data_IF_568492275497
#
_entry.id   IF_568492275497
#
_cell.length_a   1.000
_cell.length_b   1.000
_cell.length_c   1.000
_cell.angle_alpha   90.00
_cell.angle_beta   90.00
_cell.angle_gamma   90.00
#
_symmetry.space_group_name_H-M   'P 1'
#
loop_
_entity.id
_entity.type
_entity.pdbx_description
1 polymer ?
#
# COMPACT_ATOMS: atom_id res chain seq x y z
N UNK A 1 21.26 29.17 16.91
CA UNK A 1 19.98 30.34 16.95
C UNK A 1 18.44 29.54 16.39
N UNK A 2 17.74 30.27 17.13
CA UNK A 2 16.57 29.66 16.73
C UNK A 2 15.53 29.59 15.20
N UNK A 3 15.06 28.10 14.83
CA UNK A 3 15.19 28.37 13.58
C UNK A 3 12.90 28.39 13.78
N UNK A 4 12.75 29.32 12.48
CA UNK A 4 11.42 29.36 12.18
C UNK A 4 11.25 28.63 11.03
N UNK A 5 10.21 27.56 11.53
CA UNK A 5 9.86 26.38 10.48
C UNK A 5 8.31 26.45 10.45
N UNK A 6 7.71 26.29 8.94
CA UNK A 6 6.56 25.78 8.62
C UNK A 6 6.06 24.55 8.93
N UNK A 7 5.31 24.12 9.59
CA UNK A 7 4.45 22.98 10.07
C UNK A 7 3.95 22.17 8.54
N UNK A 8 4.25 20.85 8.16
CA UNK A 8 3.28 19.58 7.55
C UNK A 8 2.84 18.52 8.65
N UNK A 9 1.56 17.64 8.56
CA UNK A 9 1.52 16.70 9.17
C UNK A 9 0.75 15.75 8.39
N UNK A 10 0.89 14.91 8.30
CA UNK A 10 0.21 13.89 7.74
C UNK A 10 -0.58 12.86 8.21
N UNK A 11 -1.56 12.32 8.51
CA UNK A 11 -2.45 11.54 9.36
C UNK A 11 -3.58 11.26 8.63
N UNK A 12 -4.32 10.34 9.43
CA UNK A 12 -5.60 10.14 9.75
C UNK A 12 -6.51 10.81 10.40
N UNK A 13 -7.77 11.82 10.25
CA UNK A 13 -8.51 12.14 10.94
C UNK A 13 -9.61 11.93 10.93
N UNK A 14 -10.80 11.66 12.15
CA UNK A 14 -11.87 11.58 12.40
C UNK A 14 -12.90 12.02 11.14
N UNK A 15 -14.04 11.48 10.13
CA UNK A 15 -14.39 11.96 10.00
C UNK A 15 -13.93 12.69 8.16
N UNK A 16 -12.67 13.08 8.30
CA UNK A 16 -11.99 13.15 7.18
C UNK A 16 -11.06 12.05 6.41
N UNK A 17 -10.25 11.83 7.49
CA UNK A 17 -9.65 10.36 6.77
C UNK A 17 -8.44 10.94 6.58
N UNK A 18 -7.12 10.11 5.15
CA UNK A 18 -6.04 11.01 5.25
C UNK A 18 -6.15 11.92 4.55
N UNK A 19 -5.03 12.89 5.68
CA UNK A 19 -5.13 14.26 4.91
C UNK A 19 -3.83 14.83 5.46
N UNK A 20 -3.08 15.76 4.61
CA UNK A 20 -2.15 16.74 5.42
C UNK A 20 -2.31 18.17 5.58
N UNK A 21 -2.00 18.41 6.74
CA UNK A 21 -2.59 19.67 7.87
C UNK A 21 -1.04 20.65 7.43
N UNK A 22 -0.97 21.59 6.98
CA UNK A 22 -0.29 22.39 6.85
C UNK A 22 -0.17 23.86 7.27
N UNK A 23 1.34 24.40 7.53
CA UNK A 23 1.11 26.24 7.82
C UNK A 23 0.98 27.05 6.78
N UNK A 24 0.42 28.12 6.67
CA UNK A 24 0.19 28.68 5.78
C UNK A 24 1.43 29.30 4.55
N UNK A 25 2.74 28.97 5.52
CA UNK A 25 3.70 29.40 4.66
C UNK A 25 4.23 28.59 3.38
N UNK A 26 3.79 27.27 3.65
CA UNK A 26 4.57 26.15 2.97
C UNK A 26 3.49 25.76 1.57
N UNK A 27 4.72 26.41 0.58
CA UNK A 27 4.28 26.29 -0.76
C UNK A 27 3.85 24.86 -1.39
N UNK A 28 2.85 25.03 -2.06
CA UNK A 28 2.29 23.79 -2.90
C UNK A 28 3.31 23.03 -3.56
N UNK A 29 4.34 22.88 -3.74
CA UNK A 29 5.08 22.49 -4.69
C UNK A 29 5.81 21.21 -3.18
N UNK A 30 6.52 21.95 -2.22
CA UNK A 30 6.64 21.25 -0.80
C UNK A 30 5.93 20.83 0.03
N UNK A 31 4.79 21.07 -0.64
CA UNK A 31 3.11 20.03 0.20
C UNK A 31 3.52 18.66 -0.92
N UNK A 32 3.70 18.61 -1.94
CA UNK A 32 3.31 17.35 -2.77
C UNK A 32 4.80 16.56 -2.66
N UNK A 33 5.71 17.65 -2.57
CA UNK A 33 7.46 16.86 -2.47
C UNK A 33 6.94 16.19 -1.04
N UNK A 34 6.40 16.48 -0.38
CA UNK A 34 6.40 15.52 1.52
C UNK A 34 5.77 14.73 1.27
N UNK A 35 4.46 14.92 0.65
CA UNK A 35 3.79 13.57 0.27
C UNK A 35 4.19 12.21 -0.35
N UNK A 36 5.00 12.98 -1.68
CA UNK A 36 5.76 12.10 -2.67
C UNK A 36 7.16 11.25 -1.98
N UNK A 37 8.21 12.40 -1.78
CA UNK A 37 8.96 12.00 -1.04
C UNK A 37 9.08 11.57 0.19
N UNK A 38 8.47 11.61 1.30
CA UNK A 38 7.90 11.06 2.60
C UNK A 38 7.41 10.62 3.14
N UNK A 39 6.07 10.88 2.68
CA UNK A 39 4.99 9.78 3.17
C UNK A 39 5.13 8.10 1.83
N UNK A 40 4.54 9.01 0.63
CA UNK A 40 4.61 7.44 0.05
C UNK A 40 6.11 6.29 -0.17
N UNK A 41 7.07 7.67 -0.42
CA UNK A 41 8.14 6.78 -0.54
C UNK A 41 8.59 5.24 0.69
N UNK A 42 8.55 6.03 1.97
CA UNK A 42 8.75 5.77 3.61
C UNK A 42 7.54 4.46 4.19
N UNK A 43 6.34 4.83 3.67
CA UNK A 43 5.02 4.31 4.22
C UNK A 43 4.33 3.65 3.45
N UNK A 44 4.79 2.26 3.71
CA UNK A 44 4.22 0.95 2.53
C UNK A 44 2.53 0.95 3.47
N UNK A 45 1.58 1.56 2.56
CA UNK A 45 -0.07 0.94 3.54
C UNK A 45 -0.32 -0.77 3.44
N UNK A 46 0.79 -0.82 2.65
CA UNK A 46 0.01 -2.98 2.79
C UNK A 46 0.88 -3.34 3.49
N UNK A 47 1.95 -3.40 3.34
CA UNK A 47 2.79 -3.52 4.84
C UNK A 47 3.82 -2.63 5.78
N UNK A 48 2.76 -2.49 6.61
CA UNK A 48 3.22 -0.86 7.17
C UNK A 48 3.86 -1.32 8.15
N UNK A 49 4.51 -0.27 8.99
CA UNK A 49 6.31 -0.59 9.56
C UNK A 49 5.37 -0.79 11.03
N UNK A 50 5.59 -1.77 11.56
CA UNK A 50 5.36 -2.61 12.94
C UNK A 50 5.12 -1.16 13.97
N UNK A 51 4.18 -1.61 15.22
CA UNK A 51 3.58 -0.71 15.98
C UNK A 51 4.99 -0.12 16.52
N UNK A 52 4.72 1.03 16.95
CA UNK A 52 6.02 1.89 17.95
C UNK A 52 7.13 2.26 16.40
N UNK A 53 6.71 1.81 15.14
CA UNK A 53 7.76 2.08 14.81
C UNK A 53 8.01 3.77 14.41
N UNK A 54 9.30 4.09 14.14
CA UNK A 54 9.68 5.71 14.29
C UNK A 54 11.12 5.77 13.26
N UNK A 55 10.86 6.79 12.63
CA UNK A 55 12.13 7.11 11.67
C UNK A 55 12.12 8.87 11.45
N UNK A 56 13.17 8.85 11.02
CA UNK A 56 13.44 10.79 10.71
C UNK A 56 14.22 10.92 9.60
N UNK A 57 13.78 12.21 8.77
CA UNK A 57 13.89 11.94 7.48
C UNK A 57 15.10 13.68 7.53
N UNK A 58 15.49 13.46 6.48
CA UNK A 58 16.22 15.11 6.26
C UNK A 58 15.94 14.81 4.68
N UNK A 59 15.63 15.92 4.08
CA UNK A 59 15.21 16.28 2.31
C UNK A 59 15.28 17.61 1.99
N UNK A 60 16.32 17.78 0.99
CA UNK A 60 16.28 19.01 0.53
C UNK A 60 15.94 18.75 -1.17
N UNK A 61 14.59 19.61 -1.14
CA UNK A 61 14.20 19.64 -2.93
C UNK A 61 15.16 20.64 -3.53
N UNK A 62 15.33 21.90 -2.82
CA UNK A 62 16.53 22.77 -3.53
C UNK A 62 17.44 22.85 -2.48
N UNK A 63 18.81 23.59 -2.85
CA UNK A 63 19.68 24.29 -1.88
C UNK A 63 18.94 25.22 -0.69
N UNK A 64 17.69 25.57 -1.10
CA UNK A 64 16.96 26.84 -0.55
C UNK A 64 15.39 25.73 0.42
N UNK A 65 15.67 24.83 0.06
CA UNK A 65 14.03 24.28 0.66
C UNK A 65 14.38 22.90 1.10
N UNK A 66 14.64 22.81 2.55
CA UNK A 66 14.73 21.94 3.51
C UNK A 66 13.49 21.53 3.83
N UNK A 67 12.99 20.07 4.19
CA UNK A 67 12.29 19.50 4.74
C UNK A 67 12.86 18.47 5.36
N UNK A 68 12.65 18.26 7.31
CA UNK A 68 13.12 17.54 8.26
C UNK A 68 11.67 17.30 9.02
N UNK A 69 11.98 15.91 9.27
CA UNK A 69 11.01 15.12 10.76
C UNK A 69 10.40 13.95 10.33
N UNK A 70 9.58 13.25 11.09
CA UNK A 70 9.70 12.13 11.62
C UNK A 70 8.39 11.05 11.14
N UNK A 71 8.52 9.88 10.87
CA UNK A 71 7.04 8.84 10.20
C UNK A 71 7.24 8.41 12.33
N UNK A 72 5.98 8.40 12.54
CA UNK A 72 5.55 7.44 13.95
C UNK A 72 4.75 6.42 13.13
N UNK A 73 4.32 5.25 14.09
CA UNK A 73 3.61 4.14 13.80
C UNK A 73 2.69 4.20 14.83
N UNK A 74 2.30 5.35 14.94
CA UNK A 74 1.38 4.96 16.72
C UNK A 74 -0.20 5.43 17.02
N UNK A 75 -1.11 4.97 17.60
CA UNK A 75 -2.15 5.21 17.66
C UNK A 75 -3.04 4.48 16.40
N UNK A 76 -4.47 4.80 16.73
CA UNK A 76 -5.29 3.99 15.87
C UNK A 76 -6.11 5.27 15.36
N UNK A 77 -7.13 5.15 14.19
CA UNK A 77 -8.07 6.02 13.53
C UNK A 77 -9.17 5.89 14.34
N UNK A 78 -10.46 6.31 13.48
CA UNK A 78 -11.92 6.51 14.45
C UNK A 78 -12.55 5.12 13.97
N UNK A 79 -12.23 3.96 12.96
CA UNK A 79 -12.50 2.96 12.83
C UNK A 79 -11.56 1.79 13.70
N UNK A 80 -10.54 2.10 14.66
CA UNK A 80 -9.96 1.03 15.56
C UNK A 80 -8.71 0.37 14.53
N UNK A 81 -8.25 0.88 13.75
CA UNK A 81 -7.60 0.84 12.85
C UNK A 81 -6.17 0.56 12.90
N UNK A 82 -5.32 0.03 13.62
CA UNK A 82 -3.82 0.39 13.83
C UNK A 82 -2.95 0.64 12.50
N UNK A 83 -1.66 1.01 12.48
CA UNK A 83 -0.65 0.68 11.49
C UNK A 83 -1.24 2.32 10.62
N UNK A 84 -1.62 3.35 11.39
CA UNK A 84 -1.53 4.91 10.58
C UNK A 84 -0.36 5.57 10.37
N UNK A 85 -0.37 6.20 9.33
CA UNK A 85 1.34 7.11 9.08
C UNK A 85 0.42 8.29 10.01
N UNK A 86 1.82 8.56 10.77
CA UNK A 86 1.93 10.21 11.96
C UNK A 86 2.92 10.55 11.21
N UNK A 87 3.10 11.08 10.11
CA UNK A 87 4.04 11.95 9.63
C UNK A 87 4.39 13.28 9.82
N UNK A 88 5.18 14.00 10.61
CA UNK A 88 5.70 15.09 10.53
C UNK A 88 6.78 15.90 10.09
N UNK A 89 6.25 17.27 9.29
CA UNK A 89 7.71 17.65 8.69
C UNK A 89 7.49 18.72 8.80
N UNK A 90 9.03 19.23 9.16
CA UNK A 90 9.24 21.24 9.23
C UNK A 90 9.67 21.30 8.09
N UNK A 91 9.48 22.25 8.07
CA UNK A 91 9.95 23.10 6.46
C UNK A 91 10.58 24.48 6.56
N UNK A 92 11.84 24.37 5.95
CA UNK A 92 12.78 25.57 6.49
C UNK A 92 13.26 26.31 4.53
N UNK A 93 13.10 27.49 4.58
CA UNK A 93 13.16 28.23 3.65
C UNK A 93 14.50 28.99 3.31
N UNK A 94 15.35 28.85 2.54
CA UNK A 94 16.44 29.46 2.78
C UNK A 94 17.51 28.51 2.75
N UNK A 95 19.09 28.98 2.41
CA UNK A 95 20.44 28.60 2.14
C UNK A 95 20.35 27.96 3.62
N UNK A 96 21.06 26.22 3.79
CA UNK A 96 20.96 26.58 5.25
C UNK A 96 22.77 25.79 5.22
N UNK A 97 22.73 26.45 6.39
CA UNK A 97 24.12 26.48 6.95
C UNK A 97 24.79 26.02 8.22
N UNK A 98 25.67 25.65 8.25
CA UNK A 98 26.19 24.55 9.17
C UNK A 98 25.77 24.31 10.34
N UNK A 99 25.26 25.33 11.00
CA UNK A 99 24.72 25.73 12.35
C UNK A 99 23.25 25.08 12.60
N UNK A 100 22.83 25.94 11.36
CA UNK A 100 21.36 25.40 11.29
C UNK A 100 21.33 23.89 10.70
N UNK A 101 22.25 23.46 10.41
CA UNK A 101 22.16 22.12 9.79
C UNK A 101 22.11 20.91 10.97
N UNK A 102 23.23 21.43 11.61
CA UNK A 102 23.29 20.73 12.97
C UNK A 102 22.33 20.95 14.53
N UNK A 103 21.68 22.34 14.02
CA UNK A 103 20.29 22.20 14.92
C UNK A 103 19.25 21.66 14.31
N UNK A 104 18.97 21.13 12.91
CA UNK A 104 18.11 20.35 12.81
C UNK A 104 18.44 18.88 12.83
N UNK A 105 19.84 18.50 12.40
CA UNK A 105 19.93 17.08 13.19
C UNK A 105 20.12 16.70 15.09
N UNK A 106 20.40 17.70 15.73
CA UNK A 106 19.46 17.47 16.77
C UNK A 106 18.37 17.57 17.22
N UNK A 107 17.61 18.27 16.88
CA UNK A 107 15.94 18.21 16.89
C UNK A 107 15.31 16.99 16.32
N UNK A 108 16.00 16.39 14.86
CA UNK A 108 15.51 15.16 14.35
C UNK A 108 16.14 13.69 15.58
N UNK A 109 17.39 14.22 16.04
CA UNK A 109 17.15 13.12 17.55
C UNK A 109 16.91 13.31 18.99
N UNK A 110 16.38 14.08 19.02
CA UNK A 110 15.09 14.64 20.61
C UNK A 110 13.76 14.46 19.87
N UNK A 111 13.39 14.80 18.85
CA UNK A 111 11.80 14.64 18.58
C UNK A 111 11.03 15.84 18.33
N UNK A 112 9.91 16.20 17.68
CA UNK A 112 9.02 16.78 17.37
C UNK A 112 8.43 17.89 18.67
N UNK A 113 9.34 18.73 18.44
CA UNK A 113 8.81 20.42 19.27
C UNK A 113 7.15 20.30 20.13
N UNK A 114 6.19 19.84 18.66
CA UNK A 114 4.64 20.14 18.90
C UNK A 114 4.41 18.48 18.75
N UNK A 115 3.07 17.91 18.70
CA UNK A 115 2.68 17.17 18.19
C UNK A 115 0.85 17.87 17.48
N UNK A 116 0.26 17.04 16.99
CA UNK A 116 -1.10 17.26 16.40
C UNK A 116 -2.23 16.31 17.04
N UNK A 117 -3.17 16.60 17.44
CA UNK A 117 -3.99 15.81 18.30
C UNK A 117 -4.86 15.39 16.65
N UNK A 118 -4.84 14.31 16.32
CA UNK A 118 -5.68 13.82 15.64
C UNK A 118 -6.77 13.73 15.71
N UNK A 119 -7.96 13.60 17.00
CA UNK A 119 -8.95 13.74 17.25
C UNK A 119 -9.62 14.98 17.47
N UNK A 120 -9.06 15.72 17.43
CA UNK A 120 -9.39 17.05 17.74
C UNK A 120 -8.38 18.24 16.73
N UNK A 121 -8.33 18.03 15.65
CA UNK A 121 -7.31 18.86 14.64
C UNK A 121 -7.81 20.00 14.67
N UNK A 122 -6.28 21.00 14.53
CA UNK A 122 -6.55 22.67 14.66
C UNK A 122 -7.13 22.81 12.91
N UNK A 123 -7.74 24.14 12.59
CA UNK A 123 -8.08 24.49 11.52
C UNK A 123 -7.29 24.62 10.83
N UNK A 124 -5.80 25.18 11.24
CA UNK A 124 -4.35 25.16 10.29
C UNK A 124 -3.87 24.99 11.16
N UNK A 125 -2.58 24.85 10.83
CA UNK A 125 -1.02 24.88 11.57
C UNK A 125 -0.08 26.47 11.79
N UNK A 126 0.46 26.53 12.94
CA UNK A 126 1.15 27.87 13.02
C UNK A 126 2.74 27.40 12.45
N UNK A 127 3.40 28.68 12.33
CA UNK A 127 5.04 28.16 12.08
C UNK A 127 5.27 27.66 13.87
N UNK A 128 6.54 26.99 13.31
CA UNK A 128 6.68 26.69 15.24
C UNK A 128 8.24 26.95 15.10
N UNK A 129 8.52 27.80 16.45
CA UNK A 129 9.79 28.22 16.66
C UNK A 129 10.83 27.23 17.11
N UNK A 130 11.35 26.25 16.16
CA UNK A 130 12.74 25.26 17.11
C UNK A 130 13.90 26.07 17.73
N UNK A 131 13.62 26.16 19.50
CA UNK A 131 14.74 27.02 19.77
C UNK A 131 16.18 26.92 20.04
N UNK A 132 16.98 27.54 20.21
CA UNK A 132 18.44 27.19 19.99
C UNK A 132 19.28 26.27 21.26
N UNK A 133 19.79 25.24 20.94
CA UNK A 133 19.99 24.14 21.34
C UNK A 133 18.93 23.29 21.37
N UNK A 134 18.00 23.06 20.53
CA UNK A 134 16.61 22.24 21.48
C UNK A 134 16.74 22.46 22.67
N UNK A 135 16.56 23.44 23.46
CA UNK A 135 16.26 23.43 25.07
C UNK A 135 14.76 23.41 24.90
N UNK A 136 14.02 22.22 24.68
CA UNK A 136 12.54 21.63 25.21
C UNK A 136 12.54 20.87 25.10
N UNK A 137 11.36 20.36 25.86
CA UNK A 137 10.46 19.01 26.14
C UNK A 137 9.73 18.59 24.49
N UNK A 138 10.20 17.41 23.75
CA UNK A 138 9.66 16.65 22.84
C UNK A 138 8.49 16.24 22.72
N UNK A 139 7.56 16.34 22.15
CA UNK A 139 6.01 15.76 22.37
C UNK A 139 6.17 14.46 21.72
N UNK A 140 7.20 13.71 21.41
CA UNK A 140 7.59 12.25 20.66
C UNK A 140 8.95 11.99 20.85
N UNK A 141 9.80 11.00 21.13
CA UNK A 141 10.52 10.95 20.62
C UNK A 141 11.47 10.83 19.35
N UNK A 142 12.46 11.13 19.05
CA UNK A 142 13.46 11.60 17.94
C UNK A 142 13.83 10.02 18.03
N UNK A 143 14.71 10.01 16.66
CA UNK A 143 14.94 8.98 15.82
C UNK A 143 16.89 9.12 15.80
N UNK A 144 17.76 8.77 17.00
CA UNK A 144 19.00 8.99 17.12
C UNK A 144 20.23 8.52 16.00
N UNK A 145 20.61 9.87 15.15
CA UNK A 145 21.37 9.98 14.22
C UNK A 145 22.64 9.39 14.63
N UNK A 146 23.69 8.55 14.08
CA UNK A 146 24.92 8.17 14.09
C UNK A 146 26.16 9.16 13.88
N UNK A 147 27.38 9.47 14.58
CA UNK A 147 28.02 10.43 14.57
C UNK A 147 28.63 9.97 13.03
N UNK A 148 28.71 8.65 12.25
CA UNK A 148 29.32 8.94 11.20
C UNK A 148 27.97 9.41 10.33
N UNK A 149 26.89 9.63 9.93
CA UNK A 149 25.55 9.84 9.35
C UNK A 149 25.87 11.56 9.75
N UNK A 150 26.23 11.59 10.86
CA UNK A 150 25.95 13.07 11.02
C UNK A 150 26.88 13.87 10.03
N UNK A 151 28.54 13.65 10.16
CA UNK A 151 29.08 13.85 9.51
C UNK A 151 29.57 13.79 8.34
N UNK A 152 28.85 12.87 7.54
CA UNK A 152 28.36 12.80 6.15
C UNK A 152 27.34 13.55 5.63
N UNK A 153 26.50 13.93 6.50
CA UNK A 153 25.43 14.79 6.09
C UNK A 153 26.52 16.36 5.96
N UNK A 154 26.71 16.63 6.80
CA UNK A 154 27.75 17.53 6.69
C UNK A 154 28.88 18.07 5.52
N UNK A 155 28.92 16.18 5.55
CA UNK A 155 30.39 16.72 4.09
C UNK A 155 29.33 17.19 2.87
N UNK A 156 28.46 16.12 2.94
CA UNK A 156 27.41 16.97 1.91
C UNK A 156 26.81 17.98 1.43
N UNK A 157 26.79 18.70 2.77
CA UNK A 157 26.29 20.29 2.70
C UNK A 157 27.39 21.09 2.06
N UNK A 158 28.70 20.75 2.74
CA UNK A 158 30.09 21.81 2.14
C UNK A 158 29.77 21.79 0.51
N UNK A 159 29.83 20.19 0.61
CA UNK A 159 30.47 19.85 -1.01
C UNK A 159 28.87 20.10 -1.96
N UNK A 160 28.17 21.14 -1.11
CA UNK A 160 26.70 22.12 -2.15
C UNK A 160 25.79 20.83 -2.73
N UNK A 161 25.93 19.55 -2.33
CA UNK A 161 24.79 18.47 -2.48
C UNK A 161 23.69 18.70 -1.87
N UNK A 162 22.57 18.05 -2.41
CA UNK A 162 21.47 18.16 -1.93
C UNK A 162 21.13 16.98 -0.87
N UNK A 163 20.49 17.67 0.54
CA UNK A 163 20.94 16.14 1.24
C UNK A 163 19.40 15.53 1.60
N UNK A 164 19.84 14.13 1.57
CA UNK A 164 18.90 13.25 1.74
C UNK A 164 19.52 12.09 3.04
N UNK A 165 18.88 12.24 4.27
CA UNK A 165 19.06 11.16 5.11
C UNK A 165 17.87 10.85 5.53
N UNK A 166 17.66 9.21 6.00
CA UNK A 166 16.38 9.09 6.37
C UNK A 166 17.16 7.65 7.31
N UNK A 167 16.89 7.71 8.33
CA UNK A 167 17.72 6.42 9.58
C UNK A 167 15.89 5.99 10.68
N UNK A 168 15.74 4.98 9.77
CA UNK A 168 14.70 4.23 10.64
C UNK A 168 15.26 3.50 12.09
N UNK A 169 14.42 2.84 13.01
CA UNK A 169 14.86 2.24 14.56
C UNK A 169 15.28 0.94 14.15
N UNK A 170 14.85 0.54 12.81
CA UNK A 170 14.68 -0.57 12.90
C UNK A 170 16.70 -1.24 11.98
N UNK A 171 16.81 0.01 11.47
CA UNK A 171 18.56 0.23 10.89
C UNK A 171 19.18 0.12 11.89
N UNK A 172 19.02 0.86 13.18
CA UNK A 172 20.37 1.12 14.20
C UNK A 172 20.07 -0.78 14.94
N UNK A 173 19.51 -1.02 15.01
CA UNK A 173 19.17 -2.42 15.81
C UNK A 173 20.20 -3.70 14.50
N UNK A 174 19.67 -3.21 13.37
CA UNK A 174 20.69 -4.20 12.61
C UNK A 174 22.17 -3.72 12.37
N UNK A 175 22.49 -1.88 12.54
CA UNK A 175 23.96 -2.09 12.64
C UNK A 175 24.62 -2.48 13.85
N UNK A 176 23.97 -2.43 15.26
CA UNK A 176 24.30 -2.67 16.19
C UNK A 176 24.63 -4.30 16.89
N UNK A 177 23.52 -4.89 16.28
CA UNK A 177 23.83 -6.20 15.55
C UNK A 177 25.03 -6.68 14.79
N UNK A 178 25.22 -5.78 13.67
CA UNK A 178 26.53 -6.08 12.63
C UNK A 178 28.11 -5.69 13.83
N UNK A 179 27.89 -4.50 13.91
CA UNK A 179 29.01 -4.18 15.36
C UNK A 179 29.61 -5.27 16.24
N UNK A 180 28.24 -6.11 17.12
CA UNK A 180 28.46 -7.01 17.86
C UNK A 180 28.82 -8.14 16.81
N UNK A 181 28.64 -8.39 15.96
CA UNK A 181 29.52 -9.27 15.27
C UNK A 181 30.49 -9.49 14.62
N UNK A 182 30.60 -8.25 13.89
CA UNK A 182 32.15 -8.00 14.34
C UNK A 182 33.55 -7.90 15.04
N UNK A 183 32.68 -7.33 16.17
CA UNK A 183 33.53 -7.78 17.50
C UNK A 183 33.27 -9.30 17.94
N UNK A 184 33.13 -10.03 17.60
CA UNK A 184 33.15 -11.37 18.07
C UNK A 184 34.00 -12.17 17.30
N UNK A 185 34.34 -12.00 16.32
CA UNK A 185 34.80 -12.10 15.01
C UNK A 185 36.30 -12.00 15.14
N UNK A 186 37.17 -10.44 15.84
CA UNK A 186 38.12 -10.02 15.83
C UNK A 186 38.84 -11.27 17.19
N UNK A 187 37.69 -12.28 17.83
CA UNK A 187 38.24 -12.65 19.24
C UNK A 187 38.51 -13.92 19.10
N UNK A 188 38.70 -14.73 17.86
CA UNK A 188 39.16 -16.15 17.69
C UNK A 188 40.04 -16.40 17.01
N UNK A 189 41.15 -17.27 17.22
CA UNK A 189 42.35 -17.71 16.62
C UNK A 189 42.32 -18.12 15.39
N UNK A 190 42.80 -17.92 14.38
CA UNK A 190 42.89 -17.88 12.63
C UNK A 190 43.04 -19.79 13.42
N UNK A 191 42.42 -20.90 12.41
CA UNK A 191 42.48 -22.42 12.22
C UNK A 191 41.73 -22.64 10.97
N UNK A 192 42.58 -22.69 9.72
CA UNK A 192 42.51 -22.88 8.29
C UNK A 192 41.38 -23.28 7.80
N UNK A 193 41.26 -23.06 6.40
CA UNK A 193 40.84 -23.28 5.10
C UNK A 193 39.72 -24.82 5.10
N UNK A 194 38.23 -24.69 4.91
CA UNK A 194 38.12 -24.96 3.63
C UNK A 194 36.71 -24.72 3.00
N UNK A 195 36.50 -24.55 1.70
CA UNK A 195 35.11 -23.68 1.06
C UNK A 195 33.83 -24.75 1.16
N UNK A 196 32.68 -24.87 2.07
CA UNK A 196 31.21 -25.23 0.48
C UNK A 196 30.46 -24.44 0.71
N UNK A 197 30.36 -24.07 -0.61
CA UNK A 197 29.36 -23.32 -1.35
C UNK A 197 27.95 -23.84 -1.05
N UNK A 198 26.98 -23.17 -0.17
CA UNK A 198 25.67 -23.52 -0.15
C UNK A 198 24.56 -22.60 -1.24
N UNK A 199 24.38 -23.22 -2.67
CA UNK A 199 24.00 -22.54 -3.44
C UNK A 199 21.93 -22.31 -2.81
N UNK A 200 21.71 -21.55 -2.25
CA UNK A 200 19.52 -21.29 -2.05
C UNK A 200 19.38 -21.21 -3.72
N UNK A 201 18.71 -22.53 -3.62
CA UNK A 201 17.99 -23.10 -4.87
C UNK A 201 16.76 -21.77 -4.73
N UNK A 202 16.20 -21.20 -5.17
CA UNK A 202 14.91 -20.53 -5.65
C UNK A 202 13.73 -21.50 -5.58
N UNK A 203 12.81 -21.94 -4.38
CA UNK A 203 11.54 -22.55 -4.96
C UNK A 203 10.83 -21.57 -5.95
N UNK A 204 11.04 -21.80 -7.20
CA UNK A 204 9.95 -21.45 -7.99
C UNK A 204 8.52 -22.88 -8.33
N UNK A 205 7.56 -22.03 -7.90
CA UNK A 205 6.26 -22.21 -8.26
C UNK A 205 4.96 -22.05 -8.77
N UNK A 206 5.00 -21.86 -10.02
CA UNK A 206 3.85 -22.54 -10.94
C UNK A 206 4.05 -21.63 -12.14
N UNK A 207 4.09 -22.56 -13.38
CA UNK A 207 4.03 -22.12 -14.34
C UNK A 207 2.96 -21.29 -14.95
N UNK A 208 2.93 -20.17 -15.09
CA UNK A 208 1.99 -19.43 -15.99
C UNK A 208 2.36 -19.76 -17.70
N UNK A 209 1.99 -19.86 -18.32
CA UNK A 209 2.00 -19.45 -19.61
C UNK A 209 2.21 -18.24 -20.60
N UNK A 210 3.58 -17.36 -20.07
CA UNK A 210 3.55 -16.11 -20.00
C UNK A 210 2.95 -15.47 -21.26
N UNK A 211 3.89 -16.05 -22.87
CA UNK A 211 4.05 -16.03 -23.95
C UNK A 211 1.89 -15.99 -24.36
N UNK A 212 1.18 -16.62 -23.96
CA UNK A 212 -0.32 -16.03 -24.54
C UNK A 212 -1.17 -14.94 -23.82
N UNK A 213 -0.82 -14.85 -22.46
CA UNK A 213 -0.99 -13.80 -21.52
C UNK A 213 -0.57 -12.24 -22.56
N UNK A 214 0.79 -12.47 -22.74
CA UNK A 214 1.08 -10.80 -23.07
C UNK A 214 0.88 -10.48 -24.72
N UNK A 215 0.36 -11.99 -25.43
CA UNK A 215 -0.41 -11.95 -26.77
C UNK A 215 -1.37 -11.10 -26.54
N UNK A 216 -2.24 -11.56 -25.20
CA UNK A 216 -3.77 -10.97 -25.15
C UNK A 216 -4.05 -9.33 -24.88
N UNK A 217 -2.83 -9.03 -24.26
CA UNK A 217 -2.38 -7.83 -23.71
C UNK A 217 -2.29 -6.95 -24.96
N UNK A 218 -1.21 -7.56 -25.97
CA UNK A 218 -0.74 -6.92 -27.19
C UNK A 218 -1.62 -6.50 -28.15
N UNK A 219 -2.66 -7.62 -28.25
CA UNK A 219 -3.95 -7.60 -28.65
C UNK A 219 -4.77 -6.54 -28.71
N UNK A 220 -5.19 -6.17 -27.36
CA UNK A 220 -6.11 -5.31 -26.59
C UNK A 220 -5.53 -3.82 -26.91
N UNK A 221 -4.07 -3.77 -26.92
CA UNK A 221 -2.99 -2.53 -26.99
C UNK A 221 -3.75 -2.20 -28.48
N UNK A 222 -2.97 -2.77 -29.58
CA UNK A 222 -3.30 -2.71 -31.02
C UNK A 222 -4.88 -2.38 -31.04
N UNK A 223 -5.72 -2.32 -30.60
CA UNK A 223 -7.45 -1.96 -31.09
C UNK A 223 -7.42 -0.22 -31.18
N UNK A 224 -8.12 0.05 -32.06
CA UNK A 224 -7.49 1.84 -32.74
C UNK A 224 -9.04 2.15 -31.38
N UNK A 225 -9.11 1.97 -30.68
CA UNK A 225 -9.79 2.21 -29.57
C UNK A 225 -9.36 3.28 -28.38
N UNK A 226 -8.45 4.05 -28.87
CA UNK A 226 -7.91 4.76 -27.65
C UNK A 226 -7.13 4.20 -26.25
N UNK A 227 -6.69 3.04 -26.49
CA UNK A 227 -6.24 2.31 -25.33
C UNK A 227 -4.57 2.63 -25.37
N UNK A 228 -4.25 3.17 -24.25
CA UNK A 228 -2.77 3.99 -23.71
C UNK A 228 -1.64 3.09 -23.19
N UNK A 229 -2.39 2.36 -22.34
CA UNK A 229 -1.92 1.14 -21.79
C UNK A 229 -2.22 -0.06 -20.45
N UNK A 230 -2.38 -0.90 -20.27
CA UNK A 230 -2.58 -1.96 -19.93
C UNK A 230 -1.78 -2.54 -18.85
N UNK A 231 -2.50 -3.59 -17.81
CA UNK A 231 -1.39 -3.95 -17.21
C UNK A 231 -2.57 -5.20 -16.30
N UNK A 232 -1.37 -6.08 -16.42
CA UNK A 232 -2.47 -7.41 -15.05
C UNK A 232 -1.33 -7.22 -13.82
N UNK A 233 -2.51 -7.31 -13.04
CA UNK A 233 -1.98 -6.78 -11.72
C UNK A 233 -3.00 -7.99 -10.44
N UNK A 234 -1.73 -8.08 -9.44
CA UNK A 234 -2.41 -9.16 -8.27
C UNK A 234 -3.89 -8.63 -7.51
N UNK A 235 -4.06 -8.95 -6.43
CA UNK A 235 -4.62 -8.81 -5.57
C UNK A 235 -4.22 -7.74 -4.26
N UNK A 236 -3.03 -7.31 -4.84
CA UNK A 236 -2.27 -6.54 -4.14
C UNK A 236 -1.65 -5.03 -5.09
N UNK A 237 -2.29 -4.78 -6.19
CA UNK A 237 -1.79 -4.34 -7.43
C UNK A 237 -0.61 -4.00 -8.16
N UNK A 238 -0.01 -5.57 -7.74
CA UNK A 238 1.88 -5.56 -8.02
C UNK A 238 1.51 -6.20 -9.81
N UNK A 239 1.98 -5.48 -10.63
CA UNK A 239 1.90 -6.25 -12.25
C UNK A 239 2.59 -7.06 -11.85
N UNK A 240 1.53 -8.36 -12.43
CA UNK A 240 2.10 -9.91 -12.71
C UNK A 240 3.40 -10.01 -14.08
N UNK A 241 2.96 -9.28 -15.28
CA UNK A 241 4.06 -9.30 -16.26
C UNK A 241 3.69 -7.95 -16.67
N UNK A 242 5.36 -7.84 -17.41
CA UNK A 242 5.39 -6.71 -18.22
C UNK A 242 4.19 -5.25 -18.62
N UNK A 243 4.09 -4.59 -17.80
CA UNK A 243 3.36 -2.89 -18.51
C UNK A 243 3.66 -2.86 -19.57
N UNK A 244 2.16 -2.43 -20.12
CA UNK A 244 2.64 -1.95 -21.63
C UNK A 244 1.85 -0.72 -22.03
N UNK A 245 2.66 -0.28 -22.26
CA UNK A 245 1.81 1.48 -23.01
C UNK A 245 1.84 2.28 -20.96
N UNK A 246 2.55 1.52 -19.96
CA UNK A 246 2.26 1.93 -18.71
C UNK A 246 3.85 2.36 -17.71
N UNK A 247 3.39 3.21 -17.18
CA UNK A 247 4.93 3.24 -16.10
C UNK A 247 4.42 1.95 -14.75
N UNK A 248 5.52 1.36 -14.22
CA UNK A 248 5.13 0.16 -13.62
C UNK A 248 5.13 0.53 -11.93
N UNK A 249 5.43 1.74 -11.42
CA UNK A 249 4.97 2.57 -10.27
C UNK A 249 3.20 2.87 -10.72
N UNK A 250 3.30 4.10 -11.29
CA UNK A 250 2.03 4.55 -11.48
C UNK A 250 1.22 3.17 -11.93
N UNK A 251 1.07 2.15 -12.32
CA UNK A 251 0.32 1.26 -12.21
C UNK A 251 0.02 0.85 -11.08
N UNK A 252 1.13 0.31 -10.09
CA UNK A 252 0.93 0.03 -8.91
C UNK A 252 0.17 0.48 -7.84
N UNK A 253 0.29 2.17 -8.07
CA UNK A 253 -0.40 2.92 -7.74
C UNK A 253 -1.49 2.78 -8.03
N UNK A 254 -2.15 2.92 -8.97
CA UNK A 254 -3.55 3.56 -9.18
C UNK A 254 -4.02 1.62 -9.16
N UNK A 255 -4.11 0.78 -9.65
CA UNK A 255 -4.28 -0.62 -9.48
C UNK A 255 -4.52 -0.86 -7.96
N UNK A 256 -3.54 0.13 -6.57
CA UNK A 256 -3.88 -0.46 -5.28
C UNK A 256 -5.13 0.49 -4.85
N UNK A 257 -4.84 1.65 -4.91
CA UNK A 257 -6.05 2.33 -4.77
C UNK A 257 -7.25 2.19 -5.39
N UNK A 258 -7.59 1.52 -6.59
CA UNK A 258 -8.87 0.72 -7.37
C UNK A 258 -9.15 0.22 -6.29
N UNK A 259 -8.38 -1.16 -6.42
CA UNK A 259 -8.39 -2.39 -5.53
C UNK A 259 -8.79 -1.93 -4.08
N UNK A 260 -8.39 -1.27 -2.88
CA UNK A 260 -8.15 -0.69 -2.03
C UNK A 260 -10.22 -0.31 -1.98
N UNK A 261 -10.22 0.87 -3.01
CA UNK A 261 -12.06 1.53 -2.94
C UNK A 261 -12.25 -0.02 -3.42
N UNK A 262 -12.39 -1.02 -4.29
CA UNK A 262 -13.26 -1.97 -4.51
C UNK A 262 -13.37 -2.97 -3.06
N UNK A 263 -11.97 -3.25 -2.46
CA UNK A 263 -12.51 -3.84 -0.79
C UNK A 263 -13.86 -2.95 0.00
N UNK A 264 -13.29 -1.84 0.42
CA UNK A 264 -13.42 -1.31 1.18
C UNK A 264 -15.29 -0.86 0.64
N UNK A 265 -16.04 -0.36 -0.38
CA UNK A 265 -17.15 -0.43 -1.07
C UNK A 265 -17.67 -2.15 -0.66
N UNK A 266 -17.35 -3.12 -1.00
CA UNK A 266 -17.41 -4.51 -0.59
C UNK A 266 -18.41 -4.80 0.84
N UNK A 267 -16.90 -4.84 1.44
CA UNK A 267 -17.08 -4.64 3.17
C UNK A 267 -18.51 -3.79 3.48
N UNK A 268 -18.79 -2.61 3.14
CA UNK A 268 -19.69 -1.49 3.43
C UNK A 268 -20.96 -2.04 2.80
N UNK A 269 -21.16 -2.58 1.50
CA UNK A 269 -22.15 -3.33 0.84
C UNK A 269 -22.71 -4.39 1.47
N UNK A 270 -22.00 -5.07 2.11
CA UNK A 270 -21.83 -6.84 1.97
C UNK A 270 -21.91 -7.21 0.18
N UNK A 271 -21.28 -6.92 -0.69
CA UNK A 271 -21.66 -7.21 -1.82
C UNK A 271 -20.54 -8.90 -1.93
N UNK A 272 -21.23 -9.27 -2.78
CA UNK A 272 -20.28 -10.79 -3.47
C UNK A 272 -19.00 -10.58 -4.14
N UNK A 273 -19.31 -8.91 -4.68
CA UNK A 273 -17.45 -8.87 -5.33
C UNK A 273 -17.88 -7.79 -6.24
N UNK A 274 -17.01 -7.38 -6.50
CA UNK A 274 -16.78 -6.17 -7.96
C UNK A 274 -16.21 -6.82 -8.82
N UNK A 275 -17.02 -6.42 -10.20
CA UNK A 275 -16.46 -6.82 -11.63
C UNK A 275 -15.74 -5.75 -12.20
N UNK A 276 -15.78 -4.40 -12.03
CA UNK A 276 -15.48 -3.51 -12.80
C UNK A 276 -15.49 -2.26 -11.36
N UNK A 277 -14.51 -1.35 -11.74
CA UNK A 277 -14.35 -0.26 -11.22
C UNK A 277 -13.53 1.01 -12.04
N UNK A 278 -14.09 1.72 -12.46
CA UNK A 278 -13.85 2.69 -13.74
C UNK A 278 -13.53 4.42 -13.19
N UNK A 279 -12.62 4.62 -13.08
CA UNK A 279 -12.10 6.50 -13.33
C UNK A 279 -12.89 7.43 -14.29
N UNK A 280 -13.80 8.03 -14.88
CA UNK A 280 -13.87 8.39 -16.37
C UNK A 280 -14.00 10.09 -16.26
N UNK A 281 -12.68 11.20 -17.06
CA UNK A 281 -13.14 12.02 -17.27
C UNK A 281 -13.37 12.58 -18.30
N UNK A 282 -12.79 13.53 -19.04
CA UNK A 282 -13.07 14.22 -20.50
C UNK A 282 -12.14 13.98 -20.82
N UNK A 283 -10.47 13.57 -20.42
CA UNK A 283 -9.34 13.30 -21.25
C UNK A 283 -8.97 11.83 -20.90
N UNK A 284 -9.96 11.17 -20.68
CA UNK A 284 -9.68 9.48 -20.88
C UNK A 284 -10.62 9.17 -19.53
N UNK A 285 -10.49 7.13 -19.73
CA UNK A 285 -10.73 6.18 -18.33
C UNK A 285 -9.12 5.57 -17.94
N UNK A 286 -9.82 5.46 -16.96
CA UNK A 286 -8.97 4.26 -16.11
C UNK A 286 -9.81 3.32 -15.39
N UNK A 287 -9.56 2.01 -15.81
CA UNK A 287 -10.95 0.59 -15.70
C UNK A 287 -9.47 -0.23 -14.67
N UNK A 288 -10.43 -0.47 -13.59
CA UNK A 288 -9.73 -2.05 -13.64
C UNK A 288 -10.65 -3.01 -13.56
N UNK A 289 -10.60 -4.12 -13.89
CA UNK A 289 -11.46 -5.16 -14.38
C UNK A 289 -10.86 -6.13 -13.64
N UNK A 290 -11.97 -7.45 -12.62
CA UNK A 290 -11.57 -8.49 -11.99
C UNK A 290 -11.77 -9.64 -13.81
N UNK A 291 -10.62 -10.22 -13.34
CA UNK A 291 -9.89 -11.32 -14.42
C UNK A 291 -10.08 -12.97 -13.89
N UNK A 292 -9.33 -13.17 -12.26
CA UNK A 292 -9.61 -14.28 -11.57
C UNK A 292 -9.36 -14.49 -10.26
N UNK A 293 -9.06 -15.26 -9.73
CA UNK A 293 -9.09 -14.78 -8.43
C UNK A 293 -7.44 -13.86 -7.90
N UNK A 294 -7.10 -13.08 -7.45
CA UNK A 294 -6.42 -11.94 -7.02
C UNK A 294 -5.64 -11.98 -8.11
N UNK A 295 -6.37 -11.79 -9.65
CA UNK A 295 -6.02 -11.35 -10.84
C UNK A 295 -6.78 -10.05 -11.46
N UNK A 296 -6.53 -9.20 -11.85
CA UNK A 296 -7.35 -8.31 -11.89
C UNK A 296 -6.44 -7.12 -14.09
N UNK A 297 -7.43 -6.42 -14.72
CA UNK A 297 -6.78 -5.85 -15.53
C UNK A 297 -6.85 -4.28 -14.94
N UNK A 298 -5.49 -3.46 -15.75
CA UNK A 298 -5.73 -2.50 -15.13
C UNK A 298 -5.78 -1.73 -16.91
N UNK A 299 -6.43 -0.84 -17.24
CA UNK A 299 -6.51 -0.06 -18.14
C UNK A 299 -6.67 1.18 -18.24
N UNK A 300 -6.07 2.00 -19.37
CA UNK A 300 -5.79 3.47 -18.84
C UNK A 300 -6.18 4.08 -20.64
N UNK A 301 -7.21 4.38 -21.29
CA UNK A 301 -7.15 4.92 -22.04
C UNK A 301 -7.70 6.09 -22.37
N UNK A 302 -7.84 6.70 -23.40
CA UNK A 302 -7.83 8.44 -23.54
C UNK A 302 -8.92 8.11 -24.01
N UNK A 303 -9.79 9.73 -25.01
CA UNK A 303 -10.87 9.55 -25.12
C UNK A 303 -11.36 8.57 -26.20
N UNK A 304 -12.61 8.00 -25.07
CA UNK A 304 -13.09 6.63 -26.35
C UNK A 304 -14.47 6.38 -26.03
N UNK A 305 -15.26 5.79 -26.67
CA UNK A 305 -16.76 5.49 -26.94
C UNK A 305 -17.06 4.75 -25.89
N UNK A 306 -17.47 5.23 -24.17
CA UNK A 306 -17.37 4.02 -23.49
C UNK A 306 -17.91 2.62 -23.50
N UNK A 307 -18.99 2.71 -24.48
CA UNK A 307 -19.68 1.25 -24.55
C UNK A 307 -18.97 0.32 -26.12
N UNK A 308 -18.00 0.81 -26.30
CA UNK A 308 -16.78 0.09 -26.97
C UNK A 308 -16.01 0.10 -26.40
N UNK A 309 -15.06 0.61 -25.90
CA UNK A 309 -14.19 0.65 -25.00
C UNK A 309 -14.45 -0.79 -23.76
N UNK A 310 -15.73 -0.89 -23.02
CA UNK A 310 -16.11 -1.57 -22.19
C UNK A 310 -16.86 -3.25 -22.40
N UNK A 311 -16.85 -2.76 -24.25
CA UNK A 311 -17.31 -4.23 -24.73
C UNK A 311 -15.83 -4.67 -25.46
N UNK A 312 -14.33 -4.24 -25.57
CA UNK A 312 -13.76 -4.46 -25.26
C UNK A 312 -12.65 -5.30 -24.51
N UNK A 313 -12.70 -4.73 -23.45
CA UNK A 313 -12.25 -5.03 -22.48
C UNK A 313 -12.91 -5.94 -21.32
N UNK A 314 -14.11 -6.48 -21.74
CA UNK A 314 -14.80 -7.23 -21.33
C UNK A 314 -14.61 -8.68 -22.31
N UNK A 315 -14.18 -8.69 -23.75
CA UNK A 315 -13.70 -9.44 -24.28
C UNK A 315 -12.55 -9.93 -24.04
N UNK A 316 -11.53 -9.19 -23.24
CA UNK A 316 -10.24 -9.54 -23.20
C UNK A 316 -10.26 -10.18 -21.73
N UNK A 317 -10.69 -9.81 -20.75
CA UNK A 317 -11.18 -10.30 -19.43
C UNK A 317 -11.41 -11.96 -19.56
N UNK A 318 -12.68 -12.21 -20.93
CA UNK A 318 -13.33 -13.46 -20.79
C UNK A 318 -11.60 -14.02 -21.59
N UNK A 319 -11.03 -13.88 -22.56
CA UNK A 319 -10.08 -14.54 -22.90
C UNK A 319 -9.00 -14.75 -22.15
N UNK A 320 -8.28 -13.31 -21.25
CA UNK A 320 -7.78 -13.87 -20.01
C UNK A 320 -8.31 -15.14 -18.96
N UNK A 321 -9.65 -15.00 -18.60
CA UNK A 321 -10.33 -15.96 -17.53
C UNK A 321 -9.85 -17.62 -18.32
N UNK A 322 -10.06 -18.02 -19.41
CA UNK A 322 -9.81 -19.46 -20.71
C UNK A 322 -8.09 -19.16 -20.03
N UNK A 323 -7.15 -18.16 -20.42
CA UNK A 323 -5.92 -18.31 -20.38
C UNK A 323 -5.33 -18.64 -19.07
N UNK A 324 -6.06 -18.21 -17.93
CA UNK A 324 -5.44 -17.98 -16.12
C UNK A 324 -5.86 -19.22 -15.75
N UNK A 325 -6.85 -20.02 -16.78
CA UNK A 325 -7.66 -21.35 -15.77
C UNK A 325 -6.31 -22.44 -15.82
N UNK A 326 -5.53 -22.76 -15.07
CA UNK A 326 -4.59 -23.74 -15.49
C UNK A 326 -5.32 -24.98 -15.34
N UNK A 327 -5.76 -26.01 -16.32
CA UNK A 327 -6.09 -27.40 -16.29
C UNK A 327 -6.75 -28.08 -15.37
N UNK A 328 -7.67 -27.59 -14.60
CA UNK A 328 -8.43 -28.31 -14.17
C UNK A 328 -9.63 -29.00 -15.37
N UNK A 329 -9.19 -30.11 -15.99
CA UNK A 329 -9.77 -31.18 -16.66
C UNK A 329 -8.69 -32.40 -17.31
N UNK A 330 -8.40 -33.21 -16.37
CA UNK A 330 -7.80 -34.60 -16.76
C UNK A 330 -9.11 -35.73 -16.20
N UNK A 331 -9.70 -36.60 -17.06
CA UNK A 331 -10.52 -37.35 -16.81
C UNK A 331 -9.90 -38.45 -15.78
N UNK A 332 -9.68 -38.49 -14.42
CA UNK A 332 -9.29 -39.49 -13.53
C UNK A 332 -10.05 -41.03 -14.10
N UNK A 333 -9.69 -41.65 -14.88
CA UNK A 333 -9.78 -42.86 -15.26
C UNK A 333 -9.46 -44.12 -13.82
N UNK A 334 -10.14 -43.89 -12.86
CA UNK A 334 -10.21 -44.91 -11.80
C UNK A 334 -10.16 -46.63 -12.59
N UNK A 335 -9.58 -46.84 -12.61
CA UNK A 335 -9.58 -48.70 -12.66
C UNK A 335 -10.04 -49.00 -11.29
N UNK A 336 -10.56 -49.98 -10.75
CA UNK A 336 -10.66 -50.34 -9.49
C UNK A 336 -9.38 -51.08 -9.19
N UNK A 337 -8.91 -50.99 -8.27
CA UNK A 337 -7.84 -51.62 -7.18
C UNK A 337 -8.74 -52.41 -6.49
N UNK A 338 -9.13 -53.56 -6.04
CA UNK A 338 -9.10 -54.92 -5.21
C UNK A 338 -8.61 -54.70 -3.62
N UNK A 339 -9.15 -55.28 -2.82
CA UNK A 339 -8.89 -55.49 -1.40
C UNK A 339 -9.22 -55.95 -0.68
N UNK A 340 -9.92 -56.96 0.06
CA UNK A 340 -10.14 -58.40 0.29
C UNK A 340 -11.46 -58.44 1.45
N UNK A 341 -12.22 -59.11 1.04
CA UNK A 341 -13.20 -59.03 2.08
C UNK A 341 -12.62 -60.15 2.98
N UNK A 342 -13.46 -59.82 4.37
CA UNK A 342 -13.84 -61.04 5.36
C UNK A 342 -14.91 -60.03 6.47
N UNK A 343 -15.40 -61.20 7.20
CA UNK A 343 -17.44 -61.14 7.42
C UNK A 343 -18.03 -60.15 8.28
N UNK A 344 -19.13 -60.20 7.58
CA UNK A 344 -20.50 -59.88 8.68
C UNK A 344 -20.54 -60.70 10.01
N UNK A 345 -20.92 -59.52 10.65
CA UNK A 345 -22.01 -59.90 12.03
C UNK A 345 -22.62 -58.72 12.16
N UNK A 346 -24.19 -59.27 11.61
CA UNK A 346 -25.80 -59.40 12.23
C UNK A 346 -26.27 -58.07 13.28
N UNK A 347 -27.08 -57.23 12.57
CA UNK A 347 -28.36 -56.55 13.17
C UNK A 347 -27.85 -56.06 14.64
N UNK A 348 -29.28 -55.16 14.74
CA UNK A 348 -30.76 -54.73 14.40
C UNK A 348 -31.13 -53.11 14.23
N UNK A 349 -31.71 -53.36 13.77
CA UNK A 349 -32.86 -51.88 12.89
C UNK A 349 -33.63 -51.90 13.96
N UNK A 350 -34.12 -50.40 14.12
CA UNK A 350 -35.44 -49.63 14.85
C UNK A 350 -36.10 -48.48 14.50
N UNK A 351 -37.08 -48.77 13.91
CA UNK A 351 -38.08 -48.26 12.60
C UNK A 351 -38.56 -46.76 13.87
N UNK A 352 -39.22 -45.85 12.78
CA UNK A 352 -40.19 -45.18 12.93
C UNK A 352 -41.10 -44.69 14.01
N UNK A 353 -40.99 -43.13 14.73
CA UNK A 353 -41.99 -42.94 15.09
C UNK A 353 -42.48 -41.66 14.61
N UNK A 354 -43.41 -41.19 13.98
CA UNK A 354 -44.55 -40.32 13.41
C UNK A 354 -44.82 -39.06 14.63
N UNK A 355 -44.75 -37.83 14.43
CA UNK A 355 -45.92 -36.80 14.22
C UNK A 355 -45.81 -36.12 13.97
N UNK A 356 -46.97 -36.07 12.98
CA UNK A 356 -47.72 -34.80 12.52
C UNK A 356 -48.75 -34.67 13.72
N UNK A 357 -49.35 -33.12 13.75
CA UNK A 357 -50.63 -32.78 14.12
C UNK A 357 -51.02 -30.91 13.56
N UNK A 358 -51.12 -30.25 12.56
CA UNK A 358 -52.30 -29.74 12.38
C UNK A 358 -52.10 -28.27 12.52
N UNK A 359 -52.01 -27.05 11.39
CA UNK A 359 -52.91 -25.65 11.54
C UNK A 359 -53.96 -25.65 12.73
N UNK A 360 -54.17 -24.61 12.81
CA UNK A 360 -54.44 -23.13 11.50
C UNK A 360 -54.83 -21.94 12.21
N UNK A 361 -54.78 -20.80 11.57
CA UNK A 361 -55.74 -19.98 11.93
C UNK A 361 -54.76 -18.64 11.63
N UNK A 362 -54.80 -17.83 10.55
CA UNK A 362 -54.49 -16.29 10.57
C UNK A 362 -55.37 -15.40 11.17
N UNK A 363 -55.82 -14.25 11.03
CA UNK A 363 -55.39 -13.14 10.02
C UNK A 363 -54.51 -11.59 10.19
N UNK A 364 -54.21 -11.32 9.13
CA UNK A 364 -54.36 -9.74 8.87
C UNK A 364 -52.91 -8.69 9.36
N UNK A 365 -52.34 -7.81 8.08
CA UNK A 365 -52.44 -6.78 8.22
C UNK A 365 -51.21 -6.72 7.12
N UNK A 366 -51.25 -6.38 5.38
CA UNK A 366 -51.85 -5.25 4.69
C UNK A 366 -50.60 -4.53 5.25
N UNK A 367 -49.93 -4.02 4.18
CA UNK A 367 -49.37 -3.37 3.86
C UNK A 367 -48.70 -3.12 2.05
N UNK A 368 -49.34 -3.09 0.94
CA UNK A 368 -49.02 -3.48 -0.65
C UNK A 368 -47.70 -1.90 -0.91
N UNK A 369 -46.83 -2.35 -1.39
CA UNK A 369 -46.10 -1.93 -2.19
C UNK A 369 -45.75 -1.90 -3.40
N UNK A 370 -46.72 -1.71 -4.22
CA UNK A 370 -46.60 -1.84 -6.15
C UNK A 370 -45.03 -1.11 -6.36
N UNK A 371 -43.96 -2.04 -7.02
CA UNK A 371 -43.93 -1.37 -8.11
C UNK A 371 -43.45 -1.35 -9.46
N UNK A 372 -44.07 -0.35 -10.06
CA UNK A 372 -44.58 -0.10 -11.65
C UNK A 372 -43.64 1.19 -12.09
N UNK A 373 -42.60 0.70 -13.29
CA UNK A 373 -43.11 0.04 -14.38
C UNK A 373 -41.77 0.16 -15.30
N UNK A 374 -41.50 -0.58 -15.84
CA UNK A 374 -40.93 -0.70 -16.96
C UNK A 374 -41.05 -0.89 -18.64
N UNK A 375 -41.05 -0.78 -19.69
CA UNK A 375 -41.06 -0.89 -21.17
C UNK A 375 -42.81 -0.86 -21.74
N UNK A 376 -42.45 -0.28 -22.65
CA UNK A 376 -42.07 0.00 -23.78
C UNK A 376 -42.43 0.75 -25.13
N UNK A 377 -41.71 1.50 -25.84
CA UNK A 377 -41.95 1.66 -27.51
C UNK A 377 -42.84 2.62 -27.54
N UNK A 378 -42.89 3.75 -28.05
CA UNK A 378 -42.99 4.55 -29.66
C UNK A 378 -42.40 5.60 -29.92
#
# INVERSE_FOLDING_TARGET
MPLLVGQIVYTSFPGIGFKSLVSQQIPLDIQQAFIQQVVYKHWDTYNPPKAGYKATYLYQFSADKTLFGWLYNEGTDELGRSNIPYCIGYYLAGLLSTVQLENILTCLDIGPVTSVDRHNPPASLENIIIPDLCNYQPARSGVAISSDMRKQTHKDLLQKKLLNLFVSCDEMEKAASRDRAINREASLPIKALSPASSELALVEGQSMNPSNIERILQELMAKPIGIQGVALVSAEGQPIIPTIGMDKNSSLIMAGSMLYLAKSTQDEFHWQGIETIAVRAQEGHVILAYCHPDVFLLVKAGKALSGLLDGEINRTVEKLRVALQPLQDSPVRAQPEALPQLPSEVLPKIDEVLYEFNAEASPANDDEVRYRGRRTNL
#
